data_IF_599099962406
#
_entry.id   IF_599099962406
#
_cell.length_a   1.000
_cell.length_b   1.000
_cell.length_c   1.000
_cell.angle_alpha   90.00
_cell.angle_beta   90.00
_cell.angle_gamma   90.00
#
_symmetry.space_group_name_H-M   'P 1'
#
loop_
_entity.id
_entity.type
_entity.pdbx_description
1 polymer ?
#
# COMPACT_ATOMS: atom_id res chain seq x y z
N UNK A 1 10.24 6.59 26.04
CA UNK A 1 10.73 7.34 24.59
C UNK A 1 11.33 6.34 23.51
N UNK A 2 11.08 6.64 22.44
CA UNK A 2 11.14 6.28 21.17
C UNK A 2 12.33 5.64 21.12
N UNK A 3 13.14 4.45 20.94
CA UNK A 3 14.55 4.55 20.82
C UNK A 3 15.20 5.05 19.44
N UNK A 4 16.13 5.38 19.13
CA UNK A 4 16.23 6.28 18.21
C UNK A 4 17.34 5.36 17.25
N UNK A 5 17.18 4.76 15.94
CA UNK A 5 17.75 3.60 15.54
C UNK A 5 18.71 4.34 13.89
N UNK A 6 19.32 4.00 13.85
CA UNK A 6 20.69 4.42 12.61
C UNK A 6 20.68 3.04 11.88
N UNK A 7 19.71 2.65 10.70
CA UNK A 7 20.41 1.70 9.40
C UNK A 7 21.14 2.01 8.47
N UNK A 8 22.56 1.32 8.34
CA UNK A 8 23.28 1.61 7.37
C UNK A 8 23.60 0.35 6.57
N UNK A 9 24.42 0.43 5.31
CA UNK A 9 24.58 -0.39 4.61
C UNK A 9 23.40 -1.31 3.85
N UNK A 10 22.18 -0.35 3.87
CA UNK A 10 21.15 -1.42 2.86
C UNK A 10 20.75 -0.43 1.48
N UNK A 11 19.45 -0.84 1.08
CA UNK A 11 18.72 -0.54 0.27
C UNK A 11 17.62 0.56 0.31
N UNK A 12 17.74 1.58 0.80
CA UNK A 12 16.07 2.25 1.26
C UNK A 12 15.48 2.70 -0.19
N UNK A 13 14.80 2.02 -0.16
CA UNK A 13 13.60 2.39 -1.20
C UNK A 13 12.97 3.92 -1.16
N UNK A 14 13.44 5.04 -1.49
CA UNK A 14 13.09 6.19 -1.43
C UNK A 14 12.88 6.96 -2.94
N UNK A 15 11.71 7.38 -3.02
CA UNK A 15 11.59 8.33 -4.66
C UNK A 15 12.11 9.72 -3.99
N UNK A 16 12.34 10.55 -2.84
CA UNK A 16 12.90 11.50 -2.57
C UNK A 16 14.58 11.50 -3.08
N UNK A 17 14.95 10.46 -2.33
CA UNK A 17 16.64 10.31 -2.56
C UNK A 17 16.87 8.84 -2.33
N UNK A 18 16.65 8.71 -4.25
CA UNK A 18 17.32 7.08 -4.73
C UNK A 18 18.40 6.90 -4.05
N UNK A 19 19.34 7.70 -3.84
CA UNK A 19 20.34 6.94 -3.53
C UNK A 19 20.62 6.59 -1.87
N UNK A 20 19.59 6.84 -1.16
CA UNK A 20 20.27 6.35 0.08
C UNK A 20 20.29 4.86 0.61
N UNK A 21 21.59 5.11 1.46
CA UNK A 21 21.77 3.37 1.46
C UNK A 21 21.72 3.36 3.20
N UNK A 22 21.56 5.07 3.96
CA UNK A 22 21.38 4.80 4.85
C UNK A 22 20.24 5.33 5.88
N UNK A 23 19.65 5.24 6.98
CA UNK A 23 18.49 5.77 6.95
C UNK A 23 18.45 5.78 9.16
N UNK A 24 18.05 7.30 9.37
CA UNK A 24 17.85 7.23 10.76
C UNK A 24 16.59 7.69 11.06
N UNK A 25 16.18 7.42 12.11
CA UNK A 25 14.77 7.27 12.93
C UNK A 25 14.78 7.71 14.17
N UNK A 26 14.20 8.73 14.32
CA UNK A 26 14.02 9.45 15.81
C UNK A 26 12.41 10.60 15.61
N UNK A 27 12.58 9.77 17.57
CA UNK A 27 10.73 10.32 17.58
C UNK A 27 9.47 9.85 16.97
N UNK A 28 10.02 8.17 16.55
CA UNK A 28 8.58 7.79 15.51
C UNK A 28 8.32 8.46 13.89
N UNK A 29 9.79 9.03 13.67
CA UNK A 29 9.63 9.81 12.33
C UNK A 29 11.13 8.93 11.62
N UNK A 30 11.26 9.05 10.13
CA UNK A 30 11.87 9.82 9.70
C UNK A 30 12.65 10.76 9.89
N UNK A 31 13.99 10.59 10.42
CA UNK A 31 14.53 12.06 10.91
C UNK A 31 15.55 12.66 9.87
N UNK A 32 16.41 11.48 9.28
CA UNK A 32 17.29 11.82 7.93
C UNK A 32 17.55 10.45 7.16
N UNK A 33 17.60 10.63 5.95
CA UNK A 33 18.05 9.22 5.11
C UNK A 33 19.18 9.92 4.24
N UNK A 34 20.37 9.30 3.45
CA UNK A 34 21.49 9.71 2.48
C UNK A 34 22.37 8.40 2.93
N UNK A 35 23.68 8.91 2.26
CA UNK A 35 24.74 8.14 2.43
C UNK A 35 25.56 7.74 4.04
N UNK A 36 26.13 6.41 3.83
CA UNK A 36 26.74 5.82 4.78
C UNK A 36 27.94 6.48 5.19
N UNK A 37 28.67 7.33 4.67
CA UNK A 37 29.50 7.83 5.00
C UNK A 37 29.44 9.15 5.92
N UNK A 38 28.37 9.72 5.48
CA UNK A 38 27.52 11.14 6.31
C UNK A 38 26.63 10.81 7.18
N UNK A 39 25.95 9.12 7.79
CA UNK A 39 25.40 9.55 8.57
C UNK A 39 25.90 9.44 10.10
N UNK A 40 26.99 8.84 10.45
CA UNK A 40 27.46 9.43 12.10
C UNK A 40 27.26 10.90 12.25
N UNK A 41 27.96 11.72 11.70
CA UNK A 41 28.21 13.38 11.67
C UNK A 41 26.98 13.72 11.21
N UNK A 42 25.76 13.01 10.82
CA UNK A 42 24.60 13.59 10.39
C UNK A 42 23.80 13.29 11.84
N UNK A 43 24.10 12.41 12.21
CA UNK A 43 23.12 11.68 13.66
C UNK A 43 23.70 12.42 14.97
N UNK A 44 24.91 12.76 14.87
CA UNK A 44 25.91 13.05 15.89
C UNK A 44 25.43 14.98 15.99
N UNK A 45 24.84 15.22 14.92
CA UNK A 45 24.49 16.93 15.04
C UNK A 45 23.08 17.07 15.45
N UNK A 46 22.29 15.67 15.19
CA UNK A 46 20.56 16.31 15.43
C UNK A 46 20.24 15.40 16.54
N UNK A 47 20.83 14.21 17.32
CA UNK A 47 20.66 13.47 18.41
C UNK A 47 21.65 13.85 20.00
N UNK A 48 21.25 14.05 20.85
CA UNK A 48 22.13 14.26 22.22
C UNK A 48 22.05 13.03 22.85
N UNK A 49 21.29 11.92 22.19
CA UNK A 49 21.19 10.51 23.56
C UNK A 49 21.47 9.54 22.69
N UNK A 50 21.19 8.00 23.30
CA UNK A 50 22.24 6.74 22.83
C UNK A 50 21.17 6.66 21.36
N UNK A 51 22.15 6.26 20.52
CA UNK A 51 21.69 5.54 19.09
C UNK A 51 21.88 4.14 18.65
N UNK A 52 21.19 3.49 18.50
CA UNK A 52 21.42 2.09 18.05
C UNK A 52 21.33 1.82 17.02
N UNK A 53 22.91 1.38 16.52
CA UNK A 53 23.00 1.24 15.15
C UNK A 53 22.81 -0.18 14.42
N UNK A 54 22.17 -0.36 13.32
CA UNK A 54 22.04 -1.98 12.72
C UNK A 54 22.63 -1.93 10.97
N UNK A 55 23.81 -2.39 10.71
CA UNK A 55 24.14 -2.92 9.91
C UNK A 55 22.87 -3.83 8.74
N UNK A 56 22.80 -3.32 7.58
CA UNK A 56 21.42 -4.18 7.22
C UNK A 56 22.04 -5.15 5.96
N UNK A 57 23.71 -5.47 6.23
CA UNK A 57 23.87 -6.26 4.97
C UNK A 57 23.65 -6.06 3.51
N UNK A 58 23.22 -4.87 2.85
CA UNK A 58 22.89 -4.74 1.75
C UNK A 58 20.95 -5.01 1.50
N UNK A 59 20.27 -5.53 2.45
CA UNK A 59 18.70 -5.95 2.50
C UNK A 59 18.08 -4.42 2.42
N UNK A 60 17.04 -4.95 1.32
CA UNK A 60 16.38 -3.56 1.52
C UNK A 60 15.58 -2.95 2.21
N UNK A 61 15.24 -1.64 2.40
CA UNK A 61 14.42 -1.10 3.39
C UNK A 61 13.55 -0.86 2.35
N UNK A 62 12.43 -0.70 2.94
CA UNK A 62 10.73 -0.50 2.38
C UNK A 62 9.29 0.98 3.24
N UNK A 63 8.87 1.56 2.79
CA UNK A 63 7.80 1.81 3.75
C UNK A 63 7.10 0.77 3.91
N UNK A 64 6.45 0.78 5.00
CA UNK A 64 5.52 -0.56 5.78
C UNK A 64 4.03 -0.08 4.96
N UNK A 65 3.87 -1.28 4.34
CA UNK A 65 2.49 -1.60 3.63
C UNK A 65 1.51 -0.93 4.08
N UNK A 66 0.14 -0.90 3.33
CA UNK A 66 -1.15 -0.68 3.85
C UNK A 66 -1.55 -1.71 3.15
N UNK A 67 -2.62 -2.39 3.97
CA UNK A 67 -3.13 -3.84 3.09
C UNK A 67 -4.81 -3.05 2.86
N UNK A 68 -4.91 -2.71 1.48
CA UNK A 68 -6.49 -2.56 0.59
C UNK A 68 -7.78 -2.99 1.83
N UNK A 69 -7.32 -4.15 1.55
CA UNK A 69 -8.55 -5.32 2.01
C UNK A 69 -8.07 -6.20 3.01
N UNK A 70 -8.21 -7.04 3.62
CA UNK A 70 -7.69 -8.60 4.33
C UNK A 70 -8.82 -9.22 4.96
N UNK A 71 -9.34 -10.39 4.54
CA UNK A 71 -10.17 -11.05 5.18
C UNK A 71 -9.84 -11.95 6.82
N UNK A 72 -8.42 -11.80 6.85
CA UNK A 72 -7.71 -13.05 7.33
C UNK A 72 -7.29 -11.61 8.63
N UNK A 73 -7.37 -12.33 9.92
CA UNK A 73 -6.25 -11.40 11.00
C UNK A 73 -4.60 -11.70 10.41
N UNK A 74 -4.42 -10.52 10.29
CA UNK A 74 -2.74 -10.17 10.30
C UNK A 74 -2.06 -10.34 11.77
N UNK A 75 -0.63 -10.47 11.85
CA UNK A 75 -0.28 -10.52 13.17
C UNK A 75 0.71 -9.07 13.05
N UNK A 76 0.83 -8.70 14.48
CA UNK A 76 1.56 -7.32 14.91
C UNK A 76 3.09 -7.28 13.87
N UNK A 77 3.63 -8.46 13.57
CA UNK A 77 4.67 -8.38 12.78
C UNK A 77 4.55 -8.78 11.23
N UNK A 78 3.41 -8.66 10.88
CA UNK A 78 3.06 -8.83 9.46
C UNK A 78 3.49 -7.72 8.54
N UNK A 79 3.79 -7.56 7.70
CA UNK A 79 4.49 -6.35 6.91
C UNK A 79 3.43 -5.38 6.11
N UNK A 80 2.35 -6.18 6.33
CA UNK A 80 0.90 -5.43 5.94
C UNK A 80 0.33 -4.29 7.00
N UNK A 81 0.85 -4.82 8.37
CA UNK A 81 -0.03 -4.39 9.42
C UNK A 81 -0.08 -2.92 10.26
N UNK A 82 0.20 -2.11 8.99
CA UNK A 82 0.02 -0.77 9.55
C UNK A 82 -0.90 -0.45 9.43
N UNK A 83 -1.72 -0.74 8.15
CA UNK A 83 -3.40 -0.15 8.39
C UNK A 83 -3.74 -1.46 7.49
N UNK A 84 -4.87 -2.11 8.31
CA UNK A 84 -5.12 -2.92 6.81
C UNK A 84 -6.76 -2.38 7.47
N UNK A 85 -7.95 -3.04 6.39
CA UNK A 85 -9.16 -2.95 6.46
C UNK A 85 -9.50 -4.39 6.92
N UNK A 86 -10.06 -4.84 7.76
CA UNK A 86 -10.43 -5.94 7.73
C UNK A 86 -12.05 -6.02 7.41
N UNK A 87 -12.61 -7.89 7.00
CA UNK A 87 -13.82 -8.08 7.22
C UNK A 87 -14.47 -7.42 8.17
N UNK A 88 -15.55 -6.37 8.51
CA UNK A 88 -16.42 -6.27 9.24
C UNK A 88 -17.28 -7.12 10.09
N UNK A 89 -17.42 -7.62 11.41
CA UNK A 89 -18.10 -8.53 11.75
C UNK A 89 -18.96 -7.96 12.04
N UNK A 90 -19.20 -6.36 12.11
CA UNK A 90 -20.40 -5.74 12.58
C UNK A 90 -20.77 -4.39 11.40
N UNK A 91 -20.11 -4.22 10.06
CA UNK A 91 -20.52 -3.93 8.82
C UNK A 91 -19.46 -2.64 8.84
N UNK A 92 -19.17 -2.26 10.31
CA UNK A 92 -18.16 -1.42 10.06
C UNK A 92 -16.55 -1.57 9.57
N UNK A 93 -15.86 -0.59 8.73
CA UNK A 93 -14.57 -0.35 8.01
C UNK A 93 -13.46 0.32 8.94
N UNK A 94 -12.68 -0.37 9.51
CA UNK A 94 -11.52 -0.46 10.40
C UNK A 94 -10.91 0.30 10.19
N UNK A 95 -10.18 1.02 10.04
CA UNK A 95 -8.71 0.85 9.26
C UNK A 95 -7.48 1.83 10.74
N UNK A 96 -7.14 1.01 11.30
CA UNK A 96 -6.41 1.40 12.06
C UNK A 96 -5.04 0.36 12.19
N UNK A 97 -3.74 0.91 12.73
CA UNK A 97 -2.69 -0.27 12.77
C UNK A 97 -3.30 -1.22 14.12
N UNK A 98 -2.77 -2.76 13.93
CA UNK A 98 -3.59 -3.86 14.80
C UNK A 98 -3.09 -3.65 16.36
N UNK A 99 -2.31 -2.87 16.62
CA UNK A 99 -2.06 -2.30 17.91
C UNK A 99 -3.08 -1.22 18.75
N UNK A 100 -3.40 -0.80 17.75
CA UNK A 100 -4.56 0.40 18.46
C UNK A 100 -6.23 -0.31 18.74
N UNK A 101 -6.66 0.05 19.56
CA UNK A 101 -8.20 -0.44 19.23
C UNK A 101 -8.78 0.71 18.24
N UNK A 102 -9.66 0.48 17.75
CA UNK A 102 -10.03 1.66 16.22
C UNK A 102 -11.76 2.02 17.51
N UNK A 103 -11.55 2.79 17.87
CA UNK A 103 -12.61 3.44 19.06
C UNK A 103 -13.96 3.60 18.73
N UNK A 104 -13.79 3.58 16.73
CA UNK A 104 -14.71 3.81 15.98
C UNK A 104 -14.58 3.32 14.47
N UNK A 105 -15.36 3.02 13.43
CA UNK A 105 -15.49 2.34 12.49
C UNK A 105 -15.28 3.98 11.75
N UNK A 106 -14.05 4.08 10.89
CA UNK A 106 -13.83 4.85 10.05
C UNK A 106 -14.24 5.18 8.70
N UNK A 107 -15.11 4.13 8.16
CA UNK A 107 -16.03 3.80 7.26
C UNK A 107 -17.23 2.83 7.34
N UNK A 108 -18.21 2.68 6.45
CA UNK A 108 -19.55 1.83 6.16
C UNK A 108 -18.68 0.67 5.52
N UNK A 109 -18.42 -0.73 5.47
CA UNK A 109 -18.72 -1.45 4.30
C UNK A 109 -20.44 -2.08 4.20
N UNK A 110 -19.97 -2.19 2.61
CA UNK A 110 -21.67 -2.37 2.22
C UNK A 110 -21.42 -3.56 1.59
N UNK A 111 -21.72 -4.92 1.57
CA UNK A 111 -21.59 -6.06 0.50
C UNK A 111 -22.41 -6.01 -0.27
N UNK A 112 -22.16 -6.44 -1.64
CA UNK A 112 -23.01 -7.08 -2.28
C UNK A 112 -23.89 -7.55 -2.33
N UNK A 113 -24.39 -7.80 -1.60
CA UNK A 113 -25.97 -8.32 -0.98
C UNK A 113 -27.17 -7.23 -0.35
N UNK A 114 -26.45 -5.88 -0.36
CA UNK A 114 -27.43 -4.94 0.92
C UNK A 114 -27.18 -3.88 -0.38
N UNK A 115 -26.55 -3.93 -1.73
CA UNK A 115 -26.97 -2.93 -2.86
C UNK A 115 -28.03 -2.65 -3.00
N UNK A 116 -29.20 -3.36 -2.96
CA UNK A 116 -30.75 -2.74 -3.33
C UNK A 116 -30.93 -1.82 -1.94
N UNK A 117 -30.08 -1.59 -0.47
CA UNK A 117 -30.59 -0.85 -0.11
C UNK A 117 -29.24 0.67 -0.14
N UNK A 118 -29.02 0.82 -0.98
CA UNK A 118 -27.49 1.83 -1.01
C UNK A 118 -28.44 3.23 -1.44
N UNK A 119 -29.49 3.04 -1.97
CA UNK A 119 -29.61 4.81 -1.84
C UNK A 119 -29.97 4.62 -1.18
N UNK A 120 -31.35 4.16 0.39
CA UNK A 120 -31.68 4.51 1.53
C UNK A 120 -30.11 4.83 2.43
N UNK A 121 -28.81 3.78 1.83
CA UNK A 121 -27.93 3.99 3.19
C UNK A 121 -27.40 5.56 2.45
N UNK A 122 -27.47 5.72 1.66
CA UNK A 122 -26.75 7.27 1.04
C UNK A 122 -27.65 8.50 1.16
N UNK A 123 -28.95 8.58 0.95
CA UNK A 123 -30.03 8.98 1.87
C UNK A 123 -29.45 9.69 3.51
N UNK A 124 -29.32 8.60 4.32
CA UNK A 124 -29.32 8.95 5.54
C UNK A 124 -27.64 9.22 5.83
N UNK A 125 -26.36 8.95 5.29
CA UNK A 125 -25.63 8.67 5.01
C UNK A 125 -24.66 10.51 5.48
N UNK A 126 -23.79 10.52 6.47
CA UNK A 126 -23.51 11.81 7.33
C UNK A 126 -22.15 11.83 6.79
N UNK A 127 -21.71 12.68 6.02
CA UNK A 127 -20.18 12.71 5.05
C UNK A 127 -19.36 13.68 6.49
N UNK A 128 -18.19 13.28 6.77
CA UNK A 128 -17.03 12.43 5.85
C UNK A 128 -17.00 11.03 5.53
N UNK A 129 -18.17 10.41 6.12
CA UNK A 129 -18.40 8.83 6.14
C UNK A 129 -18.09 8.33 4.43
N UNK A 130 -16.97 7.55 4.18
CA UNK A 130 -16.28 6.80 3.56
C UNK A 130 -17.41 5.05 3.49
N UNK A 131 -17.68 5.21 1.81
CA UNK A 131 -18.74 3.53 1.91
C UNK A 131 -17.13 3.12 1.12
N UNK A 132 -17.30 1.52 1.95
CA UNK A 132 -16.63 0.79 1.03
C UNK A 132 -17.37 -0.47 0.18
N UNK A 133 -17.75 -0.64 -0.83
CA UNK A 133 -19.01 -1.01 -1.26
C UNK A 133 -18.23 -2.13 -2.20
N UNK A 134 -18.57 -3.07 -2.04
CA UNK A 134 -18.25 -4.75 -2.49
C UNK A 134 -19.39 -4.78 -4.12
N UNK A 135 -18.67 -4.94 -5.28
CA UNK A 135 -18.87 -5.17 -6.79
C UNK A 135 -18.42 -6.50 -6.96
N UNK A 136 -19.11 -7.73 -7.47
CA UNK A 136 -19.07 -8.57 -8.07
C UNK A 136 -19.29 -8.35 -9.60
N UNK A 137 -19.25 -7.73 -10.22
CA UNK A 137 -19.64 -8.11 -11.64
C UNK A 137 -19.66 -6.45 -12.23
N UNK A 138 -19.95 -6.25 -13.28
CA UNK A 138 -20.14 -5.07 -14.11
C UNK A 138 -21.42 -4.52 -14.00
N UNK A 139 -22.35 -4.98 -13.43
CA UNK A 139 -23.85 -4.60 -13.79
C UNK A 139 -23.97 -4.05 -12.17
N UNK A 140 -23.28 -5.02 -11.33
CA UNK A 140 -23.55 -4.18 -9.92
C UNK A 140 -22.15 -2.61 -9.85
N UNK A 141 -21.30 -2.78 -10.18
CA UNK A 141 -20.85 -1.84 -10.73
C UNK A 141 -21.37 -0.58 -10.95
N UNK A 142 -22.11 -0.55 -11.87
CA UNK A 142 -22.88 0.27 -12.80
C UNK A 142 -24.35 0.91 -11.77
N UNK A 143 -24.45 -0.45 -11.29
CA UNK A 143 -25.61 0.32 -9.62
C UNK A 143 -25.09 1.18 -8.91
N UNK A 144 -24.21 1.14 -8.20
CA UNK A 144 -23.14 1.65 -7.42
C UNK A 144 -22.98 3.21 -7.94
N UNK A 145 -22.46 3.11 -9.49
CA UNK A 145 -22.46 4.36 -9.98
C UNK A 145 -23.20 5.12 -9.82
N UNK A 146 -24.18 4.51 -10.28
CA UNK A 146 -25.78 4.93 -10.39
C UNK A 146 -25.90 5.97 -9.32
N UNK A 147 -26.70 4.94 -8.18
CA UNK A 147 -26.81 5.89 -6.87
C UNK A 147 -25.87 6.90 -6.27
N UNK A 148 -24.59 6.38 -6.56
CA UNK A 148 -23.33 7.73 -6.00
C UNK A 148 -23.53 8.81 -6.77
N UNK A 149 -24.29 8.70 -8.11
CA UNK A 149 -24.54 9.85 -9.11
C UNK A 149 -25.26 10.72 -8.52
N UNK A 150 -25.95 10.47 -7.69
CA UNK A 150 -27.50 11.16 -7.06
C UNK A 150 -27.14 12.09 -6.31
N UNK A 151 -25.12 11.79 -5.62
CA UNK A 151 -24.99 12.60 -4.07
C UNK A 151 -24.41 14.21 -5.06
N UNK A 152 -24.23 14.75 -4.23
CA UNK A 152 -23.58 16.17 -4.54
C UNK A 152 -22.59 16.10 -4.49
N UNK A 153 -21.54 16.82 -5.71
CA UNK A 153 -20.43 16.53 -5.57
C UNK A 153 -19.61 16.72 -4.44
N UNK A 154 -20.06 17.99 -3.29
CA UNK A 154 -19.31 18.39 -2.29
C UNK A 154 -19.39 17.00 -1.45
N UNK A 155 -20.55 16.52 -1.49
CA UNK A 155 -20.54 15.08 -0.49
C UNK A 155 -19.26 14.10 -0.93
N UNK A 156 -19.65 13.65 -2.21
CA UNK A 156 -18.58 12.99 -2.91
C UNK A 156 -17.09 13.00 -2.62
N UNK A 157 -16.15 14.32 -2.98
CA UNK A 157 -15.47 14.38 -2.35
C UNK A 157 -14.90 14.60 -1.22
N UNK A 158 -15.72 14.68 -0.54
CA UNK A 158 -15.49 14.71 1.02
C UNK A 158 -15.54 13.05 1.70
N UNK A 159 -16.84 12.24 1.23
CA UNK A 159 -16.73 11.00 1.66
C UNK A 159 -15.63 10.33 0.83
N UNK A 160 -15.10 10.53 -0.62
CA UNK A 160 -14.66 9.74 -1.22
C UNK A 160 -14.68 8.37 -0.82
N UNK A 161 -15.71 7.57 -1.60
CA UNK A 161 -16.16 6.36 -1.74
C UNK A 161 -15.62 5.60 -2.42
N UNK A 162 -15.33 4.12 -2.11
CA UNK A 162 -14.45 3.07 -2.16
C UNK A 162 -15.19 2.06 -2.99
N UNK A 163 -14.90 1.54 -4.07
CA UNK A 163 -15.21 0.10 -4.56
C UNK A 163 -14.35 -0.93 -4.29
N UNK A 164 -14.61 -2.55 -3.87
CA UNK A 164 -14.18 -3.54 -3.83
C UNK A 164 -14.46 -3.82 -4.97
N UNK A 165 -13.56 -4.47 -5.70
CA UNK A 165 -13.81 -6.09 -7.24
C UNK A 165 -12.48 -6.28 -7.49
N UNK A 166 -13.03 -7.11 -8.42
CA UNK A 166 -11.88 -8.32 -8.93
C UNK A 166 -12.85 -8.41 -10.30
N UNK A 167 -13.34 -7.76 -11.18
CA UNK A 167 -13.89 -7.87 -12.70
C UNK A 167 -13.55 -7.10 -13.25
N UNK A 168 -14.16 -7.44 -14.81
CA UNK A 168 -14.29 -6.25 -15.74
C UNK A 168 -14.63 -4.42 -15.58
N UNK A 169 -13.82 -3.56 -16.38
CA UNK A 169 -14.76 -2.40 -15.98
C UNK A 169 -14.06 -1.88 -17.11
N UNK A 170 -15.14 -1.63 -17.96
CA UNK A 170 -15.66 -0.82 -18.83
C UNK A 170 -14.72 0.98 -18.64
N UNK A 171 -14.50 1.51 -20.09
CA UNK A 171 -13.86 2.87 -20.11
C UNK A 171 -14.83 3.65 -19.36
N UNK A 172 -16.43 3.70 -19.80
CA UNK A 172 -17.77 4.62 -19.90
C UNK A 172 -17.84 4.02 -17.87
N UNK A 173 -17.04 3.11 -17.32
CA UNK A 173 -17.26 3.03 -15.30
C UNK A 173 -16.11 3.63 -15.41
N UNK A 174 -14.93 3.38 -15.71
CA UNK A 174 -13.41 4.58 -14.95
C UNK A 174 -13.77 6.03 -15.19
N UNK A 175 -14.09 5.95 -16.44
CA UNK A 175 -14.73 8.00 -16.50
C UNK A 175 -15.91 8.23 -15.80
N UNK A 176 -16.33 7.12 -15.15
CA UNK A 176 -17.74 7.53 -13.80
C UNK A 176 -17.09 7.06 -12.50
N UNK A 177 -16.14 6.42 -12.51
CA UNK A 177 -15.40 6.05 -11.00
C UNK A 177 -14.77 8.17 -11.00
N UNK A 178 -13.63 8.56 -11.85
CA UNK A 178 -13.56 9.20 -11.94
C UNK A 178 -13.92 10.64 -11.80
N UNK A 179 -15.50 10.43 -12.38
CA UNK A 179 -15.99 11.90 -12.51
C UNK A 179 -16.84 12.06 -10.87
N UNK A 180 -16.78 10.55 -10.16
CA UNK A 180 -17.49 10.17 -8.88
C UNK A 180 -16.55 10.19 -7.40
N UNK A 181 -15.51 10.43 -8.02
CA UNK A 181 -14.05 10.70 -7.15
C UNK A 181 -14.47 9.92 -6.20
N UNK A 182 -14.52 8.01 -7.29
CA UNK A 182 -14.61 6.63 -6.45
C UNK A 182 -13.06 6.02 -6.59
N UNK A 183 -12.65 5.58 -5.68
CA UNK A 183 -11.50 4.75 -5.73
C UNK A 183 -11.58 3.64 -5.90
N UNK A 184 -10.76 2.61 -6.04
CA UNK A 184 -10.73 1.13 -6.16
C UNK A 184 -9.85 0.36 -5.28
N UNK A 185 -10.24 -0.72 -4.44
CA UNK A 185 -9.48 -1.89 -4.04
C UNK A 185 -9.58 -3.29 -5.03
N UNK A 186 -8.41 -3.68 -5.18
CA UNK A 186 -8.69 -5.24 -5.81
C UNK A 186 -7.78 -5.88 -4.71
N UNK A 187 -8.73 -7.24 -5.00
CA UNK A 187 -8.44 -8.41 -4.04
C UNK A 187 -8.55 -9.31 -5.10
N UNK A 188 -7.23 -10.19 -4.39
CA UNK A 188 -7.47 -11.32 -5.84
C UNK A 188 -7.96 -12.59 -5.87
N UNK A 189 -8.63 -12.77 -6.90
CA UNK A 189 -9.44 -14.65 -6.74
C UNK A 189 -7.98 -15.34 -6.23
N UNK A 190 -8.37 -16.65 -5.67
CA UNK A 190 -7.60 -17.81 -5.32
C UNK A 190 -7.66 -18.52 -6.07
N UNK A 191 -7.05 -18.91 -7.14
CA UNK A 191 -6.69 -20.21 -8.16
C UNK A 191 -5.76 -20.82 -7.84
N UNK A 192 -5.88 -22.36 -7.61
CA UNK A 192 -4.45 -23.21 -7.46
C UNK A 192 -3.78 -22.34 -6.89
N UNK A 193 -3.71 -21.92 -5.41
CA UNK A 193 -2.68 -21.09 -4.57
C UNK A 193 -2.39 -20.14 -4.59
N UNK A 194 -2.47 -19.58 -6.14
CA UNK A 194 -2.27 -18.95 -6.92
C UNK A 194 -3.04 -17.04 -6.61
N UNK A 195 -2.68 -16.07 -5.97
CA UNK A 195 -3.37 -14.66 -6.11
C UNK A 195 -3.69 -14.56 -7.73
N UNK A 196 -5.12 -13.97 -8.22
CA UNK A 196 -5.44 -13.43 -9.42
C UNK A 196 -6.00 -12.68 -9.49
N UNK A 197 -5.77 -11.62 -10.27
CA UNK A 197 -5.94 -10.26 -10.31
C UNK A 197 -6.60 -10.41 -11.74
N UNK A 198 -8.16 -9.84 -12.08
CA UNK A 198 -9.26 -9.81 -13.43
C UNK A 198 -9.58 -8.50 -13.63
N UNK A 199 -9.72 -7.40 -12.92
CA UNK A 199 -9.94 -5.87 -12.80
C UNK A 199 -8.62 -5.72 -13.84
N UNK A 200 -9.19 -4.62 -14.40
CA UNK A 200 -8.31 -3.94 -15.78
C UNK A 200 -7.51 -3.15 -14.95
N UNK A 201 -6.30 -2.89 -14.39
CA UNK A 201 -5.20 -2.36 -13.35
C UNK A 201 -4.65 -1.51 -14.33
N UNK A 202 -4.10 -1.24 -15.03
CA UNK A 202 -3.41 -0.63 -16.11
C UNK A 202 -4.43 0.52 -16.49
N UNK A 203 -5.90 -0.04 -17.25
CA UNK A 203 -6.70 0.79 -17.53
C UNK A 203 -7.36 1.99 -16.29
N UNK A 204 -7.71 1.19 -14.91
CA UNK A 204 -7.96 2.29 -14.15
C UNK A 204 -6.64 3.17 -13.78
N UNK A 205 -5.78 2.77 -13.63
CA UNK A 205 -4.66 3.66 -13.04
C UNK A 205 -4.48 4.73 -14.23
N UNK A 206 -4.11 4.31 -15.48
CA UNK A 206 -3.85 4.94 -16.64
C UNK A 206 -5.60 6.28 -17.00
N UNK A 207 -6.48 5.74 -16.52
CA UNK A 207 -8.03 6.71 -16.73
C UNK A 207 -7.80 7.80 -15.18
N UNK A 208 -7.04 7.58 -13.92
CA UNK A 208 -6.25 8.36 -12.35
C UNK A 208 -7.53 7.83 -11.84
N UNK A 209 -7.95 6.67 -11.95
CA UNK A 209 -8.52 6.06 -10.95
C UNK A 209 -7.49 5.73 -9.37
N UNK A 210 -7.74 5.76 -8.21
CA UNK A 210 -6.91 5.61 -7.29
C UNK A 210 -7.22 4.24 -6.96
N UNK A 211 -5.95 3.54 -6.64
CA UNK A 211 -6.00 2.16 -7.09
C UNK A 211 -5.14 1.38 -5.81
N UNK A 212 -5.96 0.46 -4.63
CA UNK A 212 -5.04 0.05 -4.07
C UNK A 212 -5.63 -1.45 -4.11
N UNK A 213 -4.24 -2.22 -3.06
CA UNK A 213 -4.71 -3.69 -3.41
C UNK A 213 -5.09 -4.17 -2.06
N UNK A 214 -5.57 -5.42 -1.92
CA UNK A 214 -6.00 -5.86 -0.73
C UNK A 214 -5.74 -7.20 -0.62
N UNK A 215 -5.04 -7.98 0.26
CA UNK A 215 -4.73 -9.13 0.31
C UNK A 215 -5.97 -10.31 0.11
N UNK A 216 -7.30 -9.97 0.80
CA UNK A 216 -8.07 -10.88 0.70
C UNK A 216 -8.09 -12.27 2.09
N UNK A 217 -8.00 -12.95 1.24
CA UNK A 217 -8.34 -14.22 1.97
C UNK A 217 -6.28 -15.02 1.83
N UNK A 218 -5.83 -13.96 0.69
CA UNK A 218 -4.20 -14.58 0.43
C UNK A 218 -3.12 -14.38 1.89
N UNK A 219 -2.87 -15.44 2.02
CA UNK A 219 -2.01 -15.66 4.06
C UNK A 219 -0.29 -15.47 3.40
N UNK A 220 -0.15 -15.55 1.90
CA UNK A 220 1.27 -15.31 1.54
C UNK A 220 1.64 -13.99 1.56
N UNK A 221 3.04 -13.89 0.95
CA UNK A 221 3.72 -13.02 0.35
C UNK A 221 2.79 -11.46 -0.35
N UNK A 222 3.03 -10.76 0.28
CA UNK A 222 2.58 -8.89 0.21
C UNK A 222 3.36 -8.98 -1.59
N UNK A 223 5.04 -9.34 -2.05
CA UNK A 223 5.41 -9.56 -3.13
C UNK A 223 4.58 -10.61 -4.53
N UNK A 224 3.79 -11.51 -3.39
CA UNK A 224 3.15 -12.37 -4.71
C UNK A 224 1.90 -11.68 -4.91
N UNK A 225 1.53 -10.84 -4.32
CA UNK A 225 0.31 -10.00 -4.68
C UNK A 225 1.00 -9.15 -5.92
N UNK A 226 2.33 -8.50 -5.91
CA UNK A 226 2.80 -7.81 -6.33
C UNK A 226 3.00 -8.38 -7.96
N UNK A 227 3.76 -9.32 -7.88
CA UNK A 227 4.05 -10.10 -8.55
C UNK A 227 2.57 -10.45 -9.31
N UNK A 228 1.46 -10.94 -9.09
CA UNK A 228 0.44 -11.16 -9.44
C UNK A 228 -0.15 -9.85 -10.39
N UNK A 229 -0.41 -9.00 -10.38
CA UNK A 229 -0.41 -7.79 -10.97
C UNK A 229 0.35 -7.88 -12.12
N UNK A 230 1.85 -7.34 -11.50
CA UNK A 230 3.19 -7.58 -12.73
C UNK A 230 2.88 -8.36 -13.86
N UNK A 231 2.45 -9.94 -13.60
CA UNK A 231 1.79 -10.69 -14.31
C UNK A 231 0.54 -10.86 -14.97
N UNK A 232 -0.04 -9.89 -14.66
CA UNK A 232 -1.69 -9.60 -15.07
C UNK A 232 -1.80 -10.80 -16.37
N UNK A 233 -2.70 -11.14 -16.44
CA UNK A 233 -3.02 -12.75 -17.28
C UNK A 233 -3.72 -12.26 -18.25
N UNK A 234 -3.98 -10.73 -18.80
CA UNK A 234 -4.27 -10.15 -19.40
C UNK A 234 -3.22 -9.03 -19.40
N UNK A 235 -2.17 -8.91 -20.67
CA UNK A 235 -1.08 -8.45 -21.17
C UNK A 235 -1.16 -6.73 -21.18
N UNK A 236 -2.65 -6.09 -21.72
CA UNK A 236 -2.49 -4.91 -21.33
C UNK A 236 -2.79 -4.20 -20.42
N UNK A 237 -2.91 -4.97 -19.28
CA UNK A 237 -3.27 -4.87 -17.71
C UNK A 237 -2.43 -4.79 -16.89
N UNK A 238 -1.01 -5.70 -17.46
CA UNK A 238 -0.05 -5.80 -16.73
C UNK A 238 0.26 -3.89 -16.29
N UNK A 239 1.10 -4.15 -14.69
CA UNK A 239 1.72 -2.74 -14.72
C UNK A 239 3.05 -2.90 -14.11
N UNK A 240 4.00 -1.73 -14.18
CA UNK A 240 4.94 -1.91 -13.43
C UNK A 240 5.06 -2.39 -12.04
N UNK A 241 6.61 -3.11 -11.79
CA UNK A 241 6.60 -2.94 -10.13
C UNK A 241 6.89 -2.14 -9.34
N UNK A 242 6.88 -0.33 -9.54
CA UNK A 242 6.27 0.86 -9.35
C UNK A 242 5.30 0.95 -8.78
N UNK A 243 4.54 0.45 -10.27
CA UNK A 243 2.96 1.04 -9.82
C UNK A 243 2.61 0.16 -9.43
N UNK A 244 2.54 -1.45 -9.05
CA UNK A 244 2.00 -2.57 -8.37
C UNK A 244 2.65 -2.28 -6.75
N UNK A 245 3.55 -1.53 -6.44
CA UNK A 245 4.37 -1.40 -5.70
C UNK A 245 3.68 0.31 -4.44
N UNK A 246 3.15 0.96 -5.05
CA UNK A 246 2.39 2.19 -5.10
C UNK A 246 0.79 1.93 -4.72
N UNK A 247 0.61 0.77 -4.84
CA UNK A 247 -0.81 0.45 -5.02
C UNK A 247 -1.18 -0.70 -3.57
N UNK A 248 -0.06 -0.91 -3.11
CA UNK A 248 0.31 -1.10 -1.35
C UNK A 248 1.32 -0.04 -0.57
N UNK A 249 1.06 0.94 -0.95
CA UNK A 249 1.91 1.58 -0.06
C UNK A 249 1.57 3.41 -0.58
N UNK A 250 1.86 3.83 -1.00
CA UNK A 250 1.73 5.60 -1.38
C UNK A 250 0.01 5.60 -1.87
N UNK A 251 -0.44 4.91 -2.62
CA UNK A 251 -1.87 4.90 -3.49
C UNK A 251 -2.77 4.29 -2.32
N UNK A 252 -2.38 2.80 -2.00
CA UNK A 252 -3.04 2.60 -0.67
C UNK A 252 -3.88 3.80 0.29
N UNK A 253 -2.40 4.43 0.97
CA UNK A 253 -3.22 5.41 1.69
C UNK A 253 -4.27 6.70 1.49
N UNK A 254 -4.19 7.14 0.18
CA UNK A 254 -4.94 7.52 -0.96
C UNK A 254 -6.46 7.42 -0.94
N UNK A 255 -6.31 6.33 -0.50
CA UNK A 255 -7.77 5.75 -0.47
C UNK A 255 -8.57 5.75 0.63
N UNK A 256 -7.57 5.84 1.54
CA UNK A 256 -8.25 6.12 3.03
C UNK A 256 -9.23 7.15 3.44
N UNK A 257 -10.37 6.79 4.16
CA UNK A 257 -10.89 8.28 4.94
C UNK A 257 -10.10 9.27 5.03
N UNK A 258 -10.85 10.26 5.00
CA UNK A 258 -9.93 11.97 5.24
C UNK A 258 -9.34 11.46 6.78
N UNK A 259 -9.70 11.37 7.52
CA UNK A 259 -9.93 11.10 8.98
C UNK A 259 -8.04 10.25 9.37
N UNK A 260 -8.45 9.21 8.67
CA UNK A 260 -7.10 8.43 8.56
C UNK A 260 -6.21 8.56 7.55
N UNK A 261 -6.34 8.99 6.97
CA UNK A 261 -5.11 9.57 5.83
C UNK A 261 -4.72 10.96 6.30
N UNK A 262 -5.60 11.60 6.88
CA UNK A 262 -4.85 12.51 7.89
C UNK A 262 -3.84 12.74 8.77
N UNK A 263 -4.21 11.69 9.95
CA UNK A 263 -3.31 10.93 10.96
C UNK A 263 -2.26 9.73 10.34
N UNK A 264 -2.48 10.17 9.09
CA UNK A 264 -1.17 9.07 8.31
C UNK A 264 -0.76 9.51 7.45
N UNK A 265 -0.47 11.42 7.48
CA UNK A 265 0.14 11.97 6.74
C UNK A 265 1.38 11.78 6.13
N UNK A 266 2.02 11.31 5.24
CA UNK A 266 3.77 10.70 4.55
C UNK A 266 3.71 9.12 4.99
N UNK A 267 2.53 8.59 5.30
CA UNK A 267 2.62 7.27 5.22
C UNK A 267 3.02 6.18 4.02
N UNK A 268 3.40 5.36 3.76
CA UNK A 268 3.84 4.69 2.15
C UNK A 268 4.91 5.07 1.62
N UNK A 269 5.42 5.87 2.11
CA UNK A 269 6.82 6.77 1.75
C UNK A 269 7.83 6.53 2.70
N UNK A 270 9.40 6.65 2.38
CA UNK A 270 10.20 6.83 2.82
C UNK A 270 11.19 8.45 2.42
N UNK A 271 10.69 9.46 3.68
CA UNK A 271 11.25 10.57 3.44
C UNK A 271 11.42 11.20 4.56
N UNK A 272 12.63 12.13 4.47
CA UNK A 272 12.13 12.96 5.88
C UNK A 272 11.23 13.87 6.49
N UNK A 273 10.88 13.74 7.84
CA UNK A 273 9.60 13.45 8.26
C UNK A 273 8.18 12.59 7.94
N UNK A 274 8.18 11.87 7.08
CA UNK A 274 7.58 10.37 7.13
C UNK A 274 7.39 9.74 8.54
N UNK A 275 5.98 9.08 8.90
CA UNK A 275 6.29 8.10 9.59
C UNK A 275 7.41 7.14 9.49
N UNK A 276 7.97 6.63 10.44
CA UNK A 276 9.20 5.84 10.77
C UNK A 276 8.69 4.05 10.90
N UNK A 277 7.74 4.06 9.92
CA UNK A 277 7.28 2.53 10.07
C UNK A 277 7.95 2.05 8.36
N UNK A 278 8.81 0.86 8.89
CA UNK A 278 9.14 0.35 7.43
C UNK A 278 9.68 -1.30 7.22
N UNK A 279 9.63 -1.80 6.71
CA UNK A 279 9.72 -3.53 6.52
C UNK A 279 11.38 -3.56 5.93
N UNK A 280 11.87 -4.75 6.17
CA UNK A 280 13.51 -4.64 6.19
C UNK A 280 13.52 -5.98 5.44
N UNK A 281 13.60 -6.59 4.83
CA UNK A 281 13.95 -7.78 3.07
C UNK A 281 15.03 -7.57 2.98
N UNK A 282 15.16 -9.51 2.68
CA UNK A 282 16.19 -9.65 1.77
C UNK A 282 15.65 -10.34 0.34
N UNK A 283 16.09 -9.63 -0.60
CA UNK A 283 16.32 -10.02 -2.17
C UNK A 283 17.19 -9.86 -2.66
N UNK A 284 17.19 -11.01 -3.53
CA UNK A 284 18.18 -11.53 -4.55
C UNK A 284 18.47 -10.43 -5.40
N UNK A 285 17.83 -9.97 -6.19
CA UNK A 285 18.40 -8.88 -7.02
C UNK A 285 17.40 -8.20 -6.93
N UNK A 286 17.77 -6.35 -6.85
CA UNK A 286 16.68 -5.41 -6.93
C UNK A 286 17.42 -4.37 -8.76
N UNK A 287 16.22 -3.45 -9.22
CA UNK A 287 16.30 -2.88 -10.70
C UNK A 287 15.43 -2.38 -10.72
N UNK A 288 15.01 -1.74 -11.80
CA UNK A 288 13.55 -1.42 -12.49
C UNK A 288 13.57 -2.04 -13.63
N UNK A 289 12.00 -3.16 -12.86
CA UNK A 289 11.12 -3.49 -13.62
C UNK A 289 9.76 -2.92 -14.53
N UNK A 290 10.12 -2.96 -15.80
CA UNK A 290 9.10 -2.03 -16.74
C UNK A 290 8.01 -3.54 -16.97
N UNK A 291 7.02 -3.09 -17.41
CA UNK A 291 5.75 -4.30 -17.32
C UNK A 291 5.93 -4.81 -19.79
N UNK A 292 6.94 -3.84 -20.39
CA UNK A 292 6.75 -4.15 -21.61
C UNK A 292 8.79 -5.22 -22.05
N UNK A 293 8.60 -6.36 -22.58
CA UNK A 293 9.59 -7.23 -22.86
C UNK A 293 10.15 -6.24 -23.72
N UNK A 294 10.19 -5.53 -24.53
CA UNK A 294 11.17 -4.59 -25.25
C UNK A 294 11.80 -3.40 -24.66
N UNK A 295 11.27 -3.01 -23.65
CA UNK A 295 11.86 -1.91 -22.69
C UNK A 295 12.60 -2.52 -21.36
N UNK A 296 12.69 -4.30 -21.56
CA UNK A 296 13.58 -5.16 -20.69
C UNK A 296 15.24 -4.57 -20.78
N UNK A 297 15.75 -3.30 -20.45
CA UNK A 297 17.00 -2.75 -20.48
C UNK A 297 16.94 -3.00 -19.14
N UNK A 298 17.28 -4.07 -18.11
CA UNK A 298 17.30 -4.05 -16.98
C UNK A 298 18.45 -2.73 -16.68
N UNK A 299 18.53 -2.08 -15.65
CA UNK A 299 19.40 -0.51 -15.55
C UNK A 299 19.47 -1.20 -14.19
N UNK A 300 20.65 -1.86 -13.26
CA UNK A 300 21.42 -2.03 -12.41
C UNK A 300 21.74 -0.43 -12.00
N UNK A 301 22.07 0.14 -12.91
CA UNK A 301 23.07 1.31 -12.61
C UNK A 301 22.01 2.29 -11.69
N UNK A 302 22.72 2.47 -10.39
CA UNK A 302 22.38 3.06 -9.63
C UNK A 302 22.36 5.00 -10.04
N UNK A 303 22.91 5.14 -11.17
CA UNK A 303 22.74 6.74 -11.41
C UNK A 303 21.65 7.15 -12.77
N UNK A 304 20.89 6.41 -12.82
CA UNK A 304 19.38 6.23 -13.13
C UNK A 304 18.43 7.30 -12.44
N UNK A 305 18.80 7.16 -11.20
CA UNK A 305 18.29 8.28 -10.17
C UNK A 305 16.69 7.46 -9.64
N UNK A 306 16.57 6.22 -9.87
CA UNK A 306 15.34 5.45 -9.74
C UNK A 306 15.81 4.96 -8.42
N UNK A 307 14.68 4.75 -7.52
CA UNK A 307 14.56 4.20 -6.34
C UNK A 307 14.52 2.65 -7.11
N UNK A 308 15.48 1.78 -6.66
CA UNK A 308 14.74 -0.05 -6.66
C UNK A 308 14.35 -0.31 -6.10
N UNK A 309 13.96 -1.65 -6.47
CA UNK A 309 12.78 -2.64 -5.85
C UNK A 309 12.95 -3.93 -6.67
N UNK A 310 12.53 -5.01 -5.75
CA UNK A 310 13.22 -6.28 -5.79
C UNK A 310 12.43 -7.16 -7.39
N UNK A 311 13.12 -7.32 -7.98
CA UNK A 311 12.91 -8.05 -9.32
C UNK A 311 11.94 -8.89 -9.25
N UNK A 312 10.55 -8.99 -9.34
CA UNK A 312 9.72 -10.33 -9.10
C UNK A 312 9.41 -11.03 -10.53
N UNK A 313 8.89 -12.33 -9.79
CA UNK A 313 8.88 -13.58 -11.12
C UNK A 313 7.86 -14.48 -10.20
N UNK A 314 7.05 -15.06 -11.07
CA UNK A 314 6.80 -16.26 -9.79
C UNK A 314 6.96 -17.00 -10.35
N UNK A 315 8.17 -17.30 -11.16
CA UNK A 315 9.34 -18.17 -11.06
C UNK A 315 10.20 -18.88 -10.29
N UNK A 316 10.71 -17.42 -9.16
CA UNK A 316 11.57 -17.32 -8.61
C UNK A 316 10.95 -17.00 -6.73
N UNK A 317 11.87 -17.71 -6.06
CA UNK A 317 11.09 -17.18 -4.39
C UNK A 317 10.98 -15.41 -4.17
N UNK A 318 9.66 -14.92 -3.34
CA UNK A 318 9.57 -13.78 -2.91
C UNK A 318 10.61 -13.06 -2.33
N UNK A 319 10.84 -11.87 -2.12
CA UNK A 319 11.62 -11.17 -0.88
C UNK A 319 11.10 -11.15 0.17
N UNK A 320 12.32 -12.27 1.00
CA UNK A 320 11.91 -12.56 2.58
C UNK A 320 11.87 -11.39 3.78
N UNK A 321 11.49 -11.36 4.56
CA UNK A 321 11.33 -10.30 5.54
C UNK A 321 12.39 -10.73 6.62
N UNK A 322 13.07 -9.57 6.90
CA UNK A 322 14.06 -9.68 7.78
C UNK A 322 14.04 -8.93 9.04
N UNK A 323 13.21 -7.76 9.06
CA UNK A 323 12.80 -6.93 10.21
C UNK A 323 11.40 -6.41 9.80
N UNK A 324 10.85 -5.91 10.72
CA UNK A 324 9.73 -5.03 10.97
C UNK A 324 9.57 -4.13 12.10
N UNK A 325 10.23 -2.30 11.21
CA UNK A 325 10.06 -1.14 12.52
C UNK A 325 8.81 -0.59 12.24
N UNK A 326 7.89 -0.48 13.39
CA UNK A 326 6.93 0.50 14.06
C UNK A 326 6.64 1.63 14.60
N UNK A 327 6.36 2.89 14.27
CA UNK A 327 6.93 4.00 14.91
C UNK A 327 7.54 4.18 15.50
N UNK A 328 9.75 4.22 15.06
CA UNK A 328 10.90 4.20 14.95
C UNK A 328 11.12 2.98 15.99
N UNK A 329 10.33 1.95 16.68
CA UNK A 329 10.53 0.71 17.61
C UNK A 329 10.73 -0.54 16.32
N UNK A 330 11.92 -0.83 17.13
CA UNK A 330 12.47 -2.42 16.32
C UNK A 330 11.14 -3.32 16.63
N UNK A 331 10.66 -4.24 16.38
CA UNK A 331 9.85 -5.15 16.62
C UNK A 331 10.60 -6.51 16.26
N UNK A 332 10.88 -6.78 15.21
CA UNK A 332 11.71 -7.69 14.56
C UNK A 332 13.05 -7.21 14.20
N UNK A 333 14.26 -8.11 14.06
CA UNK A 333 14.97 -8.27 13.16
C UNK A 333 15.84 -9.73 13.07
N UNK A 334 16.44 -10.61 12.07
CA UNK A 334 16.65 -11.33 11.90
C UNK A 334 17.83 -11.32 11.29
N UNK A 335 19.11 -10.70 12.42
CA UNK A 335 20.26 -10.79 11.54
C UNK A 335 21.16 -12.40 12.04
N UNK A 336 21.52 -12.53 10.53
CA UNK A 336 22.34 -13.91 10.29
C UNK A 336 23.40 -13.71 10.97
N UNK A 337 24.01 -14.48 12.02
CA UNK A 337 24.92 -14.40 13.03
C UNK A 337 26.52 -15.05 11.89
#
# INVERSE_FOLDING_TARGET
>A
MTPSLLLTNGYIHSVAEPYANALHLDNGVIAWLGSDETAQQMVAATVSGPVETYDLAGMLVTPAFVDGFATTQLSDLDPRARVSANTPIDGGVYYAPLSEPVADAAGLFISAQELESLEAILAQLKPPTQLFIESRDPEELSQILAGLSHQPNATLMRCRHRVLLNHAVTDEQIAKLVKLHVSVTVVPDILDNTPTFHAPIASLIAGGVHVATGSGAWDGSIWELLTALIEHPDEAQRISTRAAFNTVSRDANRVLPSRVAQAQMGAGQAAVGSPADVNIWRADQLGVQAPDEKAAHWSTDKRAGTALLPILSSATAPPSLNGVIRGGRLLSFAQER
#
